data_IF_152463790576
#
_entry.id   IF_152463790576
#
_cell.length_a   1.000
_cell.length_b   1.000
_cell.length_c   1.000
_cell.angle_alpha   90.00
_cell.angle_beta   90.00
_cell.angle_gamma   90.00
#
_symmetry.space_group_name_H-M   'P 1'
#
loop_
_entity.id
_entity.type
_entity.pdbx_description
1 polymer ?
#
# COMPACT_ATOMS: atom_id res chain seq x y z
N UNK A 1 -3.74 -33.38 16.60
CA UNK A 1 -3.00 -32.22 16.50
C UNK A 1 -1.57 -32.38 16.23
N UNK A 2 -1.66 -31.98 14.82
CA UNK A 2 0.08 -32.45 13.76
C UNK A 2 0.55 -31.05 13.74
N UNK A 3 1.40 -30.17 14.78
CA UNK A 3 2.30 -28.88 14.45
C UNK A 3 2.86 -28.94 13.02
N UNK A 4 2.55 -28.92 12.31
CA UNK A 4 3.16 -28.21 10.74
C UNK A 4 4.05 -27.32 10.80
N UNK A 5 5.43 -27.71 11.62
CA UNK A 5 6.54 -26.79 11.09
C UNK A 5 7.25 -27.46 10.04
N UNK A 6 7.00 -25.89 9.13
CA UNK A 6 7.89 -26.12 7.60
C UNK A 6 8.90 -25.38 7.96
N UNK A 7 10.47 -26.06 8.46
CA UNK A 7 11.63 -25.79 8.81
C UNK A 7 12.86 -25.03 7.60
N UNK A 8 12.28 -24.51 6.66
CA UNK A 8 13.19 -24.39 5.58
C UNK A 8 12.48 -22.52 5.27
N UNK A 9 13.91 -21.67 5.66
CA UNK A 9 13.34 -19.75 5.33
C UNK A 9 13.67 -19.79 3.59
N UNK A 10 12.80 -20.44 2.99
CA UNK A 10 12.87 -21.00 1.36
C UNK A 10 12.41 -19.34 0.95
N UNK A 11 13.34 -18.90 0.11
CA UNK A 11 12.64 -18.16 -0.91
C UNK A 11 12.01 -18.28 -1.76
N UNK A 12 10.01 -18.43 -1.33
CA UNK A 12 9.40 -18.52 -2.50
C UNK A 12 9.73 -18.83 -4.11
N UNK A 13 9.59 -19.75 -4.54
CA UNK A 13 9.77 -19.81 -5.96
C UNK A 13 9.50 -19.42 -6.90
N UNK A 14 10.69 -18.28 -7.38
CA UNK A 14 10.13 -16.90 -8.62
C UNK A 14 9.37 -17.62 -9.33
N UNK A 15 8.06 -16.98 -9.20
CA UNK A 15 7.03 -17.68 -9.95
C UNK A 15 7.18 -16.19 -11.73
N UNK A 16 7.04 -17.18 -12.92
CA UNK A 16 6.97 -16.47 -13.95
C UNK A 16 6.46 -15.26 -14.39
N UNK A 17 5.31 -15.29 -14.13
CA UNK A 17 4.44 -13.55 -13.46
C UNK A 17 5.53 -12.86 -12.94
N UNK A 18 5.91 -13.13 -11.73
CA UNK A 18 6.72 -11.97 -11.11
C UNK A 18 7.85 -11.78 -12.09
N UNK A 19 8.26 -12.71 -12.64
CA UNK A 19 9.52 -11.55 -13.64
C UNK A 19 8.55 -11.29 -14.62
N UNK A 20 7.99 -11.55 -15.59
CA UNK A 20 7.15 -10.53 -16.29
C UNK A 20 6.81 -9.26 -15.79
N UNK A 21 6.10 -9.05 -14.63
CA UNK A 21 5.93 -7.78 -13.87
C UNK A 21 7.05 -7.18 -13.51
N UNK A 22 7.98 -7.68 -13.33
CA UNK A 22 9.34 -6.86 -12.76
C UNK A 22 9.81 -6.52 -13.91
N UNK A 23 9.81 -7.19 -15.16
CA UNK A 23 10.81 -7.12 -16.19
C UNK A 23 9.61 -5.51 -16.85
N UNK A 24 8.47 -5.30 -17.25
CA UNK A 24 7.59 -4.71 -17.23
C UNK A 24 7.87 -3.23 -16.93
N UNK A 25 7.61 -3.54 -15.45
CA UNK A 25 8.28 -2.47 -14.17
C UNK A 25 9.61 -1.50 -14.59
N UNK A 26 10.79 -2.48 -14.47
CA UNK A 26 12.49 -1.65 -14.96
C UNK A 26 11.79 -1.36 -16.73
N UNK A 27 11.28 -1.52 -17.25
CA UNK A 27 11.33 -1.13 -18.83
C UNK A 27 10.13 0.08 -19.13
N UNK A 28 9.34 0.01 -18.15
CA UNK A 28 8.39 1.54 -17.63
C UNK A 28 9.24 2.73 -16.92
N UNK A 29 9.76 2.40 -16.33
CA UNK A 29 10.38 3.69 -15.62
C UNK A 29 12.02 4.16 -16.18
N UNK A 30 12.64 3.12 -16.97
CA UNK A 30 13.70 3.80 -17.70
C UNK A 30 13.12 4.46 -18.94
N UNK A 31 11.97 3.88 -19.31
CA UNK A 31 11.25 4.81 -20.05
C UNK A 31 10.83 6.05 -19.82
N UNK A 32 9.81 6.30 -18.73
CA UNK A 32 9.73 7.80 -17.55
C UNK A 32 11.14 8.28 -17.56
N UNK A 33 12.12 7.86 -17.35
CA UNK A 33 13.31 8.21 -16.99
C UNK A 33 14.02 9.11 -18.30
N UNK A 34 13.67 8.49 -19.38
CA UNK A 34 14.35 8.98 -20.87
C UNK A 34 13.13 10.46 -21.09
N UNK A 35 11.94 10.04 -21.00
CA UNK A 35 10.94 11.03 -21.79
C UNK A 35 11.41 12.04 -20.77
N UNK A 36 11.22 12.18 -19.31
CA UNK A 36 11.88 13.46 -18.64
C UNK A 36 13.23 13.86 -18.73
N UNK A 37 13.80 13.50 -18.77
CA UNK A 37 15.22 14.01 -19.52
C UNK A 37 15.40 14.55 -20.62
N UNK A 38 14.39 14.15 -21.49
CA UNK A 38 13.98 15.08 -23.20
C UNK A 38 13.50 15.86 -23.34
N UNK A 39 12.35 16.10 -21.79
CA UNK A 39 11.25 16.83 -21.81
C UNK A 39 11.61 17.63 -20.63
N UNK A 40 12.18 18.63 -20.59
CA UNK A 40 12.72 19.97 -19.36
C UNK A 40 11.44 20.19 -18.78
N UNK A 41 10.47 20.52 -19.72
CA UNK A 41 9.51 21.47 -19.49
C UNK A 41 8.52 20.72 -18.63
N UNK A 42 8.39 19.72 -18.74
CA UNK A 42 7.30 18.33 -17.83
C UNK A 42 7.84 18.52 -16.22
N UNK A 43 7.14 19.03 -15.79
CA UNK A 43 7.51 19.12 -13.73
C UNK A 43 7.63 17.87 -13.53
N UNK A 44 8.35 17.51 -12.46
CA UNK A 44 8.43 16.60 -11.72
C UNK A 44 7.90 17.12 -9.63
N UNK A 45 7.53 15.92 -9.67
CA UNK A 45 6.79 15.71 -8.16
C UNK A 45 8.01 16.00 -7.13
N UNK A 46 7.76 17.69 -6.26
CA UNK A 46 8.73 17.86 -5.68
C UNK A 46 9.57 17.10 -4.51
N UNK A 47 8.52 16.42 -4.10
CA UNK A 47 8.39 15.35 -2.85
C UNK A 47 8.85 14.17 -3.13
N UNK A 48 8.71 14.09 -4.31
CA UNK A 48 8.74 12.34 -4.81
C UNK A 48 7.85 11.41 -5.02
N UNK A 49 8.51 10.16 -5.17
CA UNK A 49 6.91 8.75 -5.12
C UNK A 49 7.49 8.14 -4.43
N UNK A 50 6.48 7.50 -3.82
CA UNK A 50 6.30 6.15 -3.34
C UNK A 50 6.44 4.18 -4.27
N UNK A 51 7.34 3.82 -4.70
CA UNK A 51 6.33 2.53 -5.53
C UNK A 51 6.24 1.25 -4.26
N UNK A 52 4.32 1.11 -3.82
CA UNK A 52 4.50 0.72 -2.86
C UNK A 52 4.27 -0.98 -3.49
N UNK A 53 4.32 -2.04 -2.95
CA UNK A 53 4.72 -3.50 -2.93
C UNK A 53 4.24 -4.09 -1.29
N UNK A 54 2.84 -4.63 -1.80
CA UNK A 54 1.94 -5.04 -0.43
C UNK A 54 2.48 -6.71 -0.51
N UNK A 55 2.83 -7.37 0.71
CA UNK A 55 3.29 -8.71 0.75
C UNK A 55 1.83 -9.21 1.09
N UNK A 56 1.57 -9.79 0.44
CA UNK A 56 0.43 -10.84 0.30
C UNK A 56 0.36 -12.45 0.75
N UNK A 57 0.22 -12.32 1.99
CA UNK A 57 -0.57 -13.79 2.45
C UNK A 57 -0.68 -13.71 3.75
N UNK A 58 -1.05 -14.54 4.93
CA UNK A 58 -1.30 -14.60 6.03
C UNK A 58 0.60 -14.03 7.03
N UNK A 59 -0.24 -13.47 8.17
CA UNK A 59 0.49 -12.59 8.40
C UNK A 59 2.27 -13.05 9.02
N UNK A 60 2.59 -13.91 9.37
CA UNK A 60 3.59 -15.23 9.80
C UNK A 60 4.59 -14.98 8.13
N UNK A 61 4.10 -15.41 6.95
CA UNK A 61 4.65 -15.30 5.95
C UNK A 61 4.77 -13.86 5.39
N UNK A 62 3.77 -12.73 5.55
CA UNK A 62 3.99 -11.71 4.84
C UNK A 62 5.51 -11.09 5.62
N UNK A 63 5.48 -11.16 7.30
CA UNK A 63 6.17 -10.91 7.55
C UNK A 63 7.76 -11.55 7.17
N UNK A 64 7.91 -12.63 7.32
CA UNK A 64 9.25 -13.09 6.48
C UNK A 64 9.46 -12.75 5.54
N UNK A 65 8.46 -12.09 4.41
CA UNK A 65 8.29 -11.41 2.76
C UNK A 65 8.91 -10.34 3.09
N UNK A 66 8.98 -9.53 4.03
CA UNK A 66 9.57 -7.82 4.18
C UNK A 66 10.49 -8.16 4.50
N UNK A 67 11.36 -9.16 5.83
CA UNK A 67 12.20 -9.45 6.28
C UNK A 67 13.41 -9.52 4.96
N UNK A 68 12.99 -10.31 4.36
CA UNK A 68 13.52 -11.04 3.31
C UNK A 68 13.86 -10.34 2.20
N UNK A 69 13.15 -9.03 2.04
CA UNK A 69 12.98 -7.79 1.40
C UNK A 69 13.78 -7.19 1.72
N UNK A 70 14.00 -6.62 3.33
CA UNK A 70 14.96 -5.93 4.22
C UNK A 70 16.24 -5.89 4.08
N UNK A 71 16.22 -7.78 3.79
CA UNK A 71 18.00 -7.61 3.84
C UNK A 71 18.24 -7.50 2.25
N UNK A 72 17.75 -7.62 1.31
CA UNK A 72 18.13 -7.85 0.03
C UNK A 72 18.27 -6.17 -0.35
N UNK A 73 17.69 -4.86 0.17
CA UNK A 73 17.39 -4.00 0.02
C UNK A 73 18.69 -3.46 1.13
N UNK A 74 19.18 -3.94 2.24
CA UNK A 74 20.21 -3.64 2.84
C UNK A 74 19.19 -2.34 3.79
N UNK A 75 18.05 -2.81 4.31
CA UNK A 75 16.96 -1.67 4.84
C UNK A 75 17.00 -2.41 6.27
N UNK A 76 16.75 -1.13 7.09
CA UNK A 76 15.94 -1.73 8.52
C UNK A 76 14.76 -1.76 8.59
N UNK A 77 14.04 -2.93 9.31
CA UNK A 77 12.13 -3.05 9.36
C UNK A 77 12.09 -2.11 10.30
N UNK A 78 10.86 -1.65 10.22
CA UNK A 78 10.10 -0.49 10.92
C UNK A 78 8.87 -1.59 11.01
N UNK A 79 8.80 -1.82 12.58
CA UNK A 79 7.24 -2.47 13.25
C UNK A 79 6.72 -1.46 13.84
N UNK A 80 5.67 -0.75 13.38
CA UNK A 80 4.72 -0.21 14.08
C UNK A 80 3.31 -1.28 14.31
N UNK A 81 3.67 -2.45 14.34
CA UNK A 81 2.06 -3.25 15.00
C UNK A 81 2.20 -3.18 16.52
N UNK A 82 2.92 -2.96 17.05
CA UNK A 82 2.25 -2.50 18.98
C UNK A 82 1.23 -1.84 18.83
N UNK A 83 1.67 -0.27 18.24
CA UNK A 83 0.32 0.30 18.11
C UNK A 83 -0.33 0.66 16.77
N UNK A 84 -0.40 -0.48 16.33
CA UNK A 84 -1.83 -0.97 15.54
C UNK A 84 -1.55 -0.63 14.04
N UNK A 85 -0.04 -0.30 13.29
CA UNK A 85 0.69 0.42 12.53
C UNK A 85 1.03 -1.39 11.33
N UNK A 86 1.73 -0.32 10.60
CA UNK A 86 2.35 -1.85 9.42
C UNK A 86 4.05 -2.16 9.69
N UNK A 87 3.82 -3.26 9.28
CA UNK A 87 5.73 -4.12 8.91
C UNK A 87 6.04 -3.87 7.72
N UNK A 88 7.08 -3.00 7.59
CA UNK A 88 7.65 -2.25 6.24
C UNK A 88 9.17 -2.42 6.24
N UNK A 89 9.60 -1.96 4.89
CA UNK A 89 10.82 -1.91 5.08
C UNK A 89 11.35 -1.18 3.83
N UNK A 90 11.82 0.19 3.80
CA UNK A 90 11.86 0.87 2.99
C UNK A 90 13.16 1.60 2.18
N UNK A 91 13.93 1.96 1.25
CA UNK A 91 14.81 2.18 0.28
C UNK A 91 14.33 3.11 -0.72
N UNK A 92 15.34 4.12 -0.71
CA UNK A 92 15.20 5.34 -1.24
C UNK A 92 16.15 5.50 -2.30
N UNK A 93 16.21 5.75 -3.58
CA UNK A 93 16.97 5.57 -4.71
C UNK A 93 16.71 7.44 -5.46
N UNK A 94 17.30 8.43 -4.74
CA UNK A 94 17.05 9.83 -5.06
C UNK A 94 15.77 10.04 -4.58
N UNK A 95 14.62 10.59 -5.35
CA UNK A 95 13.35 10.86 -5.33
C UNK A 95 12.39 9.98 -5.21
N UNK A 96 12.91 8.87 -5.56
CA UNK A 96 11.78 7.26 -5.80
C UNK A 96 11.92 6.16 -4.47
N UNK A 97 11.17 6.17 -3.64
CA UNK A 97 11.26 4.99 -2.80
C UNK A 97 10.51 3.70 -3.18
N UNK A 98 11.21 2.71 -2.80
CA UNK A 98 10.56 1.51 -2.69
C UNK A 98 10.73 1.23 -1.21
N UNK A 99 9.25 0.61 -1.08
CA UNK A 99 8.47 0.28 0.61
C UNK A 99 7.36 -0.92 -0.11
N UNK A 100 7.92 -2.07 0.66
CA UNK A 100 7.06 -3.09 1.16
C UNK A 100 6.44 -3.00 2.50
N UNK A 101 5.47 -3.52 2.10
CA UNK A 101 4.24 -3.37 3.04
C UNK A 101 3.45 -4.49 3.38
N UNK A 102 3.81 -4.94 4.83
CA UNK A 102 2.48 -5.81 5.36
C UNK A 102 2.13 -5.21 6.31
N UNK A 103 0.59 -5.40 6.02
CA UNK A 103 -1.18 -4.88 6.76
C UNK A 103 -1.17 -6.33 7.40
N UNK A 104 -1.01 -5.76 9.13
CA UNK A 104 -1.48 -7.41 9.53
C UNK A 104 -3.18 -7.36 9.57
N UNK A 105 -3.90 -8.39 9.20
CA UNK A 105 -5.14 -9.06 9.15
C UNK A 105 -6.15 -8.51 9.94
N UNK A 106 -5.71 -8.26 11.58
CA UNK A 106 -6.54 -7.33 12.51
C UNK A 106 -6.71 -5.59 12.11
N UNK A 107 -5.54 -5.37 11.32
CA UNK A 107 -5.56 -3.78 10.67
C UNK A 107 -7.07 -3.74 9.59
N UNK A 108 -6.62 -4.66 8.56
CA UNK A 108 -7.84 -4.70 7.60
C UNK A 108 -8.90 -5.31 8.02
N UNK A 109 -9.26 -6.26 9.32
CA UNK A 109 -10.68 -6.41 10.04
C UNK A 109 -11.48 -4.89 10.27
N UNK A 110 -10.53 -4.04 11.02
CA UNK A 110 -10.83 -2.77 12.03
C UNK A 110 -11.04 -1.85 10.88
N UNK A 111 -10.42 -2.10 9.53
CA UNK A 111 -10.45 -0.71 8.94
C UNK A 111 -11.94 -1.65 7.92
N UNK A 112 -11.88 -2.71 7.98
CA UNK A 112 -13.60 -2.98 7.25
C UNK A 112 -14.60 -2.46 7.79
N UNK A 113 -14.59 -2.58 9.47
CA UNK A 113 -15.59 -2.76 10.22
C UNK A 113 -15.66 -1.14 10.02
N UNK A 114 -14.62 -0.19 10.22
CA UNK A 114 -14.79 1.14 9.83
C UNK A 114 -15.54 1.83 8.69
N UNK A 115 -15.37 1.08 7.66
CA UNK A 115 -16.03 1.41 6.37
C UNK A 115 -16.88 0.66 6.35
N UNK A 116 -17.51 -0.28 7.04
CA UNK A 116 -19.07 -0.65 6.95
C UNK A 116 -19.94 0.33 7.23
N UNK A 117 -19.44 1.65 8.24
CA UNK A 117 -20.62 2.67 8.80
C UNK A 117 -20.52 3.76 8.20
N UNK A 118 -19.44 3.78 7.07
CA UNK A 118 -18.97 5.04 6.85
C UNK A 118 -20.50 5.56 5.54
N UNK A 119 -21.13 4.83 5.23
CA UNK A 119 -22.52 4.99 4.26
C UNK A 119 -23.88 5.20 5.29
N UNK A 120 -23.60 4.63 6.40
CA UNK A 120 -25.16 4.50 7.46
C UNK A 120 -25.83 5.97 7.44
N UNK A 121 -24.92 7.03 7.84
CA UNK A 121 -26.02 8.70 7.91
C UNK A 121 -25.91 9.17 6.81
N UNK A 122 -27.07 9.35 6.09
CA UNK A 122 -27.06 10.14 4.97
C UNK A 122 -28.04 10.92 5.45
N UNK A 123 -27.45 12.44 5.31
CA UNK A 123 -28.21 13.66 6.04
C UNK A 123 -29.64 13.82 4.58
N UNK A 124 -30.87 14.18 4.80
CA UNK A 124 -31.40 14.82 4.23
C UNK A 124 -31.57 16.27 3.43
N UNK A 125 -30.80 16.29 2.62
CA UNK A 125 -30.64 17.70 1.96
C UNK A 125 -31.19 18.27 1.97
N UNK A 126 -32.79 18.16 1.63
CA UNK A 126 -34.23 18.68 1.10
C UNK A 126 -34.90 19.13 2.27
N UNK A 127 -34.73 18.91 3.38
CA UNK A 127 -35.40 19.56 4.56
C UNK A 127 -35.42 21.46 5.02
N UNK A 128 -35.00 22.46 4.26
CA UNK A 128 -34.80 23.55 4.04
C UNK A 128 -36.05 24.26 3.33
N UNK A 129 -37.14 23.81 2.89
CA UNK A 129 -37.24 24.26 1.69
C UNK A 129 -39.21 24.32 2.04
N UNK A 130 -40.13 23.73 2.85
CA UNK A 130 -41.44 24.15 3.28
C UNK A 130 -42.11 24.50 4.60
N UNK A 131 -41.18 26.04 5.13
CA UNK A 131 -42.32 26.38 5.68
C UNK A 131 -42.08 28.01 5.79
N UNK A 132 -42.31 28.75 5.34
CA UNK A 132 -43.05 30.21 5.19
C UNK A 132 -43.98 30.49 4.07
N UNK A 133 -45.22 30.13 4.18
CA UNK A 133 -46.42 30.99 3.66
C UNK A 133 -47.27 31.10 4.16
N UNK A 134 -48.07 31.45 5.35
CA UNK A 134 -49.16 31.48 6.25
C UNK A 134 -49.51 32.83 5.71
N UNK A 135 -50.71 33.10 5.26
CA UNK A 135 -51.31 33.91 5.37
C UNK A 135 -51.52 35.39 4.75
N UNK A 136 -52.49 35.23 3.47
CA UNK A 136 -52.75 36.73 3.35
C UNK A 136 -53.72 36.46 2.28
N UNK A 137 -55.10 37.46 2.81
CA UNK A 137 -56.44 37.59 2.19
C UNK A 137 -57.63 36.34 2.80
#
# INVERSE_FOLDING_TARGET
>A
MTTHTNPTGQTPPIVPGDLFARQQTITGLRALADFLEANPAVPVDEYGETYHVFAHDNDASAVAQVDQTAALLGAEVTDDRPTGGHYTATKRFGRITYRIVHIPKRNKREALARNSYRHNIILDTNQDGADNDEQAA
#
